data_IF_695498694149
#
_entry.id   IF_695498694149
#
_cell.length_a   1.000
_cell.length_b   1.000
_cell.length_c   1.000
_cell.angle_alpha   90.00
_cell.angle_beta   90.00
_cell.angle_gamma   90.00
#
_symmetry.space_group_name_H-M   'P 1'
#
loop_
_entity.id
_entity.type
_entity.pdbx_description
1 polymer ?
#
# COMPACT_ATOMS: atom_id res chain seq x y z
N UNK A 1 18.26 13.25 -10.30
CA UNK A 1 16.99 12.23 -11.11
C UNK A 1 16.07 12.65 -9.81
N UNK A 2 14.93 12.71 -9.99
CA UNK A 2 14.15 12.41 -8.99
C UNK A 2 13.47 10.78 -8.44
N UNK A 3 14.20 10.42 -7.30
CA UNK A 3 14.01 9.23 -7.04
C UNK A 3 12.79 9.38 -5.94
N UNK A 4 11.75 7.77 -6.38
CA UNK A 4 10.89 8.14 -5.29
C UNK A 4 10.56 6.78 -4.73
N UNK A 5 10.52 6.35 -3.43
CA UNK A 5 10.54 5.44 -2.48
C UNK A 5 9.18 5.05 -2.32
N UNK A 6 8.14 4.34 -2.38
CA UNK A 6 6.84 3.82 -1.78
C UNK A 6 7.18 2.90 -0.84
N UNK A 7 6.59 3.06 0.49
CA UNK A 7 6.76 2.40 1.27
C UNK A 7 5.39 1.76 1.75
N UNK A 8 5.15 0.47 1.12
CA UNK A 8 4.02 -0.16 1.46
C UNK A 8 3.82 -0.79 2.81
N UNK A 9 3.35 -0.57 3.15
CA UNK A 9 2.45 -1.08 4.68
C UNK A 9 0.92 -1.68 4.90
N UNK A 10 0.80 -2.66 5.13
CA UNK A 10 -0.03 -3.33 5.28
C UNK A 10 -0.44 -3.72 6.82
N UNK A 11 -1.53 -4.74 6.98
CA UNK A 11 -1.98 -5.38 8.29
C UNK A 11 -0.79 -5.91 9.34
N UNK A 12 0.51 -7.13 8.50
CA UNK A 12 1.00 -7.56 9.12
C UNK A 12 2.71 -6.87 8.70
N UNK A 13 2.72 -6.71 6.95
CA UNK A 13 4.59 -7.02 6.58
C UNK A 13 4.58 -5.22 6.01
N UNK A 14 5.87 -5.09 6.09
CA UNK A 14 6.43 -3.67 5.51
C UNK A 14 7.10 -3.91 3.95
N UNK A 15 7.19 -2.96 3.07
CA UNK A 15 8.15 -3.28 1.80
C UNK A 15 8.19 -1.68 1.35
N UNK A 16 9.57 -1.98 0.84
CA UNK A 16 10.01 -0.77 0.30
C UNK A 16 9.99 -0.76 -1.03
N UNK A 17 9.39 -0.45 -1.84
CA UNK A 17 9.54 -0.44 -3.28
C UNK A 17 9.93 1.10 -4.08
N UNK A 18 10.70 1.17 -4.88
CA UNK A 18 11.39 2.30 -5.80
C UNK A 18 10.52 2.34 -6.70
N UNK A 19 9.53 3.36 -6.93
CA UNK A 19 8.39 3.65 -8.26
C UNK A 19 9.07 3.78 -9.62
N UNK A 20 8.66 3.00 -10.09
CA UNK A 20 8.87 3.02 -12.15
C UNK A 20 8.24 3.93 -12.56
N UNK A 21 8.46 4.69 -13.22
CA UNK A 21 8.01 5.72 -13.91
C UNK A 21 7.46 5.26 -15.23
N UNK A 22 7.77 4.54 -15.61
CA UNK A 22 7.66 3.20 -17.34
C UNK A 22 5.73 3.12 -16.77
N UNK A 23 4.59 3.17 -17.45
CA UNK A 23 3.66 2.94 -17.85
C UNK A 23 2.83 1.43 -18.34
N UNK A 24 4.35 0.36 -19.08
CA UNK A 24 4.20 -0.27 -19.51
C UNK A 24 5.19 -1.71 -18.74
N UNK A 25 5.75 -1.59 -17.65
CA UNK A 25 6.00 -2.82 -16.80
C UNK A 25 4.75 -3.14 -16.63
N UNK A 26 5.32 -4.80 -17.22
CA UNK A 26 3.64 -5.88 -17.10
C UNK A 26 4.97 -6.99 -16.13
N UNK A 27 4.08 -7.67 -15.35
CA UNK A 27 4.45 -9.02 -14.83
C UNK A 27 3.42 -10.29 -14.76
N UNK A 28 3.53 -11.18 -14.72
CA UNK A 28 2.70 -12.77 -15.42
C UNK A 28 1.74 -12.75 -14.28
N UNK A 29 2.54 -12.54 -12.82
CA UNK A 29 1.68 -12.38 -11.66
C UNK A 29 0.37 -11.70 -11.45
N UNK A 30 0.24 -11.13 -12.53
CA UNK A 30 -0.77 -10.30 -12.93
C UNK A 30 -1.57 -10.04 -14.03
N UNK A 31 -0.95 -11.05 -15.05
CA UNK A 31 -1.80 -11.03 -15.99
C UNK A 31 -3.50 -11.61 -15.90
N UNK A 32 -4.47 -11.13 -16.28
CA UNK A 32 -5.82 -11.08 -16.05
C UNK A 32 -6.54 -10.71 -14.69
N UNK A 33 -5.81 -9.44 -14.08
CA UNK A 33 -6.05 -9.14 -12.70
C UNK A 33 -6.35 -7.14 -13.03
N UNK A 34 -7.76 -7.13 -13.33
CA UNK A 34 -7.74 -5.29 -13.30
C UNK A 34 -7.23 -4.88 -11.97
N UNK A 35 -7.39 -3.33 -12.17
CA UNK A 35 -6.64 -2.66 -11.14
C UNK A 35 -7.56 -2.97 -9.51
N UNK A 36 -8.56 -3.08 -8.92
CA UNK A 36 -9.20 -3.27 -8.23
C UNK A 36 -8.88 -4.56 -7.78
N UNK A 37 -8.56 -6.01 -8.69
CA UNK A 37 -8.04 -7.20 -8.45
C UNK A 37 -6.50 -6.94 -7.52
N UNK A 38 -5.32 -6.24 -8.91
CA UNK A 38 -4.11 -5.98 -8.38
C UNK A 38 -4.09 -5.38 -6.38
N UNK A 39 -4.83 -4.28 -6.49
CA UNK A 39 -4.58 -3.55 -4.85
C UNK A 39 -4.99 -4.70 -3.80
N UNK A 40 -6.17 -5.44 -4.52
CA UNK A 40 -6.66 -6.81 -3.15
C UNK A 40 -5.14 -7.81 -3.52
N UNK A 41 -4.73 -8.03 -4.40
CA UNK A 41 -3.55 -9.21 -4.18
C UNK A 41 -2.43 -8.41 -3.35
N UNK A 42 -2.30 -7.24 -3.82
CA UNK A 42 -1.01 -6.70 -3.12
C UNK A 42 -1.23 -6.26 -1.64
N UNK A 43 -2.79 -6.60 -0.90
CA UNK A 43 -3.35 -6.28 0.11
C UNK A 43 -3.08 -7.73 0.92
N UNK A 44 -3.65 -8.78 -0.14
CA UNK A 44 -3.12 -10.42 0.43
C UNK A 44 -1.81 -10.65 0.38
N UNK A 45 -0.96 -9.95 -0.03
CA UNK A 45 0.38 -10.64 0.11
C UNK A 45 0.47 -9.97 0.96
N UNK A 46 0.59 -9.01 1.75
CA UNK A 46 0.75 -8.02 2.68
C UNK A 46 0.11 -8.41 3.87
N UNK A 47 -0.77 -9.02 3.94
CA UNK A 47 -2.01 -9.77 4.80
C UNK A 47 -1.21 -10.70 5.85
N UNK A 48 -0.08 -11.77 5.21
CA UNK A 48 -0.37 -13.34 5.35
C UNK A 48 1.14 -13.16 6.57
N UNK A 49 1.55 -12.21 6.61
CA UNK A 49 2.82 -12.51 7.82
C UNK A 49 4.05 -13.02 6.34
N UNK A 50 4.40 -12.95 5.24
CA UNK A 50 4.93 -13.40 4.52
C UNK A 50 5.10 -12.14 3.49
N UNK A 51 4.86 -11.23 3.54
CA UNK A 51 4.81 -9.75 2.61
C UNK A 51 6.39 -9.55 2.13
N UNK A 52 6.92 -9.71 3.28
CA UNK A 52 8.78 -9.35 3.33
C UNK A 52 9.53 -10.69 2.65
N UNK A 53 9.57 -11.42 2.54
CA UNK A 53 9.43 -13.07 2.36
C UNK A 53 9.24 -12.91 0.58
N UNK A 54 7.85 -12.82 0.63
CA UNK A 54 7.59 -12.73 -1.17
C UNK A 54 8.25 -11.34 -1.73
N UNK A 55 8.84 -10.95 -1.10
CA UNK A 55 9.92 -9.38 -1.52
C UNK A 55 11.27 -10.03 -2.12
N UNK A 56 11.82 -10.79 -1.28
CA UNK A 56 12.78 -11.74 -2.37
C UNK A 56 12.85 -12.24 -3.15
N UNK A 57 11.25 -12.43 -3.39
CA UNK A 57 11.34 -13.26 -4.85
C UNK A 57 11.26 -11.54 -6.07
N UNK A 58 12.17 -12.18 -6.70
CA UNK A 58 12.04 -11.39 -8.06
C UNK A 58 10.87 -10.70 -8.65
N UNK A 59 9.81 -11.87 -8.83
CA UNK A 59 8.91 -11.65 -9.39
C UNK A 59 7.51 -11.13 -8.76
N UNK A 60 7.76 -11.27 -7.45
CA UNK A 60 6.77 -11.05 -6.82
C UNK A 60 7.18 -9.05 -6.13
N UNK A 61 8.26 -9.23 -6.40
CA UNK A 61 8.79 -7.46 -5.78
C UNK A 61 8.10 -6.98 -7.02
N UNK A 62 8.69 -7.27 -8.74
CA UNK A 62 8.20 -6.48 -9.35
C UNK A 62 6.53 -6.46 -9.75
N UNK A 63 6.11 -7.23 -9.43
CA UNK A 63 4.83 -7.13 -9.03
C UNK A 63 3.97 -5.96 -8.03
N UNK A 64 4.28 -6.55 -7.07
CA UNK A 64 4.64 -5.16 -5.68
C UNK A 64 4.66 -3.52 -5.90
N UNK A 65 6.22 -3.93 -6.73
CA UNK A 65 6.36 -2.38 -7.82
C UNK A 65 5.74 -1.60 -8.42
N UNK A 66 5.11 -2.77 -9.40
CA UNK A 66 4.15 -2.48 -10.38
C UNK A 66 2.70 -1.84 -9.53
N UNK A 67 2.10 -2.54 -8.65
CA UNK A 67 1.06 -2.13 -8.64
C UNK A 67 1.19 -0.99 -7.41
N UNK A 68 2.03 -0.90 -6.79
CA UNK A 68 1.99 0.30 -6.22
C UNK A 68 2.70 1.19 -6.81
N UNK A 69 3.15 1.64 -7.70
CA UNK A 69 3.76 2.52 -8.97
C UNK A 69 2.42 3.16 -9.56
N UNK A 70 1.98 1.95 -10.24
CA UNK A 70 0.25 2.40 -10.90
C UNK A 70 -0.27 2.99 -10.15
N UNK A 71 -0.66 2.58 -8.85
CA UNK A 71 -1.65 3.36 -7.74
C UNK A 71 -1.44 4.48 -7.68
N UNK A 72 -0.32 4.92 -7.48
CA UNK A 72 0.41 6.38 -6.96
C UNK A 72 0.23 7.28 -7.91
N UNK A 73 0.47 6.79 -9.24
CA UNK A 73 1.20 7.69 -10.68
C UNK A 73 -0.22 8.22 -10.81
N UNK A 74 -1.74 7.46 -10.00
CA UNK A 74 -2.63 8.03 -10.32
C UNK A 74 -3.70 8.98 -9.44
N UNK A 75 -2.44 8.88 -8.44
CA UNK A 75 -2.91 10.12 -7.05
C UNK A 75 -2.93 10.98 -7.33
N UNK A 76 -3.63 12.36 -6.84
CA UNK A 76 -3.08 13.56 -6.89
C UNK A 76 -1.72 14.13 -6.35
N UNK A 77 -1.59 13.81 -4.90
CA UNK A 77 0.05 13.73 -4.45
C UNK A 77 0.77 13.21 -5.17
N UNK A 78 1.15 12.74 -6.33
CA UNK A 78 1.95 12.00 -6.92
C UNK A 78 2.51 13.29 -7.87
N UNK A 79 1.35 14.14 -8.48
CA UNK A 79 1.52 15.56 -9.22
C UNK A 79 2.50 17.04 -8.52
N UNK A 80 2.10 16.57 -6.92
CA UNK A 80 2.39 17.20 -6.17
C UNK A 80 4.20 16.86 -5.58
N UNK A 81 4.31 16.11 -6.45
CA UNK A 81 6.20 15.78 -6.01
C UNK A 81 6.75 16.27 -6.56
N UNK A 82 8.24 17.31 -5.88
CA UNK A 82 9.24 17.84 -6.37
C UNK A 82 10.45 17.72 -7.02
N UNK A 83 11.37 17.87 -7.55
CA UNK A 83 12.59 16.95 -7.57
C UNK A 83 13.58 16.85 -6.64
N UNK A 84 13.93 15.61 -6.14
CA UNK A 84 14.59 15.20 -5.59
C UNK A 84 14.00 13.60 -4.91
N UNK A 85 14.56 13.20 -3.55
CA UNK A 85 13.83 12.34 -3.04
C UNK A 85 12.85 12.55 -2.09
N UNK A 86 11.94 11.44 -3.06
CA UNK A 86 10.60 11.25 -2.04
C UNK A 86 10.39 9.89 -1.64
N UNK A 87 9.42 10.45 -0.32
CA UNK A 87 9.22 8.88 0.82
C UNK A 87 8.00 9.28 0.85
N UNK A 88 6.82 8.01 0.38
CA UNK A 88 4.98 7.85 -0.03
C UNK A 88 5.29 6.71 1.04
N UNK A 89 4.46 6.82 1.68
CA UNK A 89 3.55 5.79 2.33
C UNK A 89 2.15 5.34 1.75
N UNK A 90 2.09 3.90 1.56
CA UNK A 90 0.87 3.65 0.96
C UNK A 90 0.54 2.31 1.80
N UNK A 91 -0.79 2.65 2.35
CA UNK A 91 -1.33 1.32 3.40
C UNK A 91 -2.24 0.89 3.04
N UNK A 92 -2.49 -0.54 2.85
CA UNK A 92 -3.40 -1.57 2.30
C UNK A 92 -4.14 -2.06 3.57
N UNK A 93 -5.38 -1.74 3.93
CA UNK A 93 -6.08 -1.73 5.34
C UNK A 93 -7.30 -3.06 4.15
N UNK A 94 -7.63 -3.69 5.03
CA UNK A 94 -9.12 -4.73 5.30
C UNK A 94 -10.19 -3.90 5.55
N UNK A 95 -10.86 -4.03 4.29
CA UNK A 95 -12.34 -3.82 3.99
C UNK A 95 -13.23 -4.24 5.22
N UNK A 96 -14.01 -3.88 6.42
CA UNK A 96 -15.04 -4.12 7.10
C UNK A 96 -15.57 -5.65 7.14
N UNK A 97 -15.64 -6.23 5.94
CA UNK A 97 -16.52 -7.33 5.87
C UNK A 97 -15.46 -8.24 5.34
N UNK A 98 -15.56 -9.43 5.76
CA UNK A 98 -14.91 -10.45 5.82
C UNK A 98 -15.28 -11.38 4.36
N UNK A 99 -14.70 -12.04 3.75
CA UNK A 99 -15.40 -12.67 2.80
C UNK A 99 -16.49 -13.55 2.97
N UNK A 100 -17.46 -13.65 2.23
CA UNK A 100 -18.57 -14.03 2.78
C UNK A 100 -19.84 -13.58 3.30
N UNK A 101 -19.36 -12.25 3.65
CA UNK A 101 -20.26 -11.35 4.55
C UNK A 101 -21.05 -10.97 3.71
N UNK A 102 -21.10 -10.26 2.56
CA UNK A 102 -21.66 -9.70 1.16
C UNK A 102 -21.05 -10.47 -0.38
N UNK A 103 -22.15 -10.78 -0.97
CA UNK A 103 -21.71 -11.18 -2.31
C UNK A 103 -20.52 -10.38 -3.31
N UNK A 104 -20.69 -9.05 -3.20
CA UNK A 104 -19.88 -8.14 -3.74
C UNK A 104 -18.17 -8.49 -3.50
N UNK A 105 -17.96 -8.72 -1.59
CA UNK A 105 -16.75 -8.93 -1.29
C UNK A 105 -16.43 -10.13 -1.67
N UNK A 106 -16.73 -11.15 -1.51
CA UNK A 106 -16.64 -12.53 -1.85
C UNK A 106 -16.14 -12.53 -3.17
N UNK A 107 -16.89 -12.08 -4.47
CA UNK A 107 -16.87 -12.10 -5.53
C UNK A 107 -15.03 -11.49 -5.47
N UNK A 108 -14.51 -10.46 -5.08
CA UNK A 108 -13.51 -9.64 -5.52
C UNK A 108 -12.35 -10.20 -5.22
N UNK A 109 -12.90 -10.68 -3.41
CA UNK A 109 -11.51 -11.65 -2.64
C UNK A 109 -11.15 -12.93 -3.60
N UNK A 110 -12.28 -13.40 -3.70
CA UNK A 110 -11.45 -15.42 -4.63
C UNK A 110 -11.14 -14.96 -5.71
N UNK A 111 -11.07 -13.98 -6.54
CA UNK A 111 -10.67 -13.71 -7.61
C UNK A 111 -8.98 -13.69 -7.19
N UNK A 112 -8.37 -13.29 -6.33
CA UNK A 112 -7.22 -13.48 -6.03
C UNK A 112 -7.53 -14.16 -4.53
N UNK A 113 -7.98 -15.22 -4.17
CA UNK A 113 -7.90 -16.14 -3.12
C UNK A 113 -7.73 -15.23 -1.77
N UNK A 114 -8.35 -14.14 -1.59
CA UNK A 114 -7.48 -13.48 -0.42
C UNK A 114 -8.96 -13.51 0.63
N UNK A 115 -8.78 -13.78 2.11
CA UNK A 115 -9.70 -13.48 3.04
C UNK A 115 -10.11 -11.95 3.00
N UNK A 116 -9.82 -11.39 2.65
CA UNK A 116 -10.73 -10.03 2.69
C UNK A 116 -10.24 -9.30 1.81
N UNK A 117 -11.20 -8.38 1.33
CA UNK A 117 -11.09 -6.95 0.38
C UNK A 117 -10.20 -6.25 0.93
N UNK A 118 -9.43 -5.32 0.50
CA UNK A 118 -7.98 -4.50 0.80
C UNK A 118 -8.54 -3.09 0.07
N UNK A 119 -8.22 -2.08 0.87
CA UNK A 119 -8.25 -0.23 0.30
C UNK A 119 -6.87 0.05 0.35
N UNK A 120 -6.48 0.52 -0.60
CA UNK A 120 -5.26 1.44 -0.67
C UNK A 120 -5.52 2.30 -0.27
N UNK A 121 -4.70 2.95 0.78
CA UNK A 121 -4.91 4.76 1.32
C UNK A 121 -3.38 5.44 0.94
N UNK A 122 -3.28 6.14 0.00
CA UNK A 122 -2.17 6.73 0.54
C UNK A 122 -2.23 8.05 1.50
N UNK A 123 -1.18 8.02 1.86
CA UNK A 123 -1.00 8.61 3.17
C UNK A 123 -0.45 10.09 3.34
N UNK A 124 0.49 10.78 2.51
CA UNK A 124 0.85 11.80 1.85
C UNK A 124 2.21 11.45 0.98
N UNK A 125 3.05 12.54 0.56
CA UNK A 125 4.39 12.65 -0.08
C UNK A 125 5.49 13.30 1.02
N UNK A 126 6.77 12.68 1.21
CA UNK A 126 7.78 13.90 1.95
C UNK A 126 8.69 13.54 1.51
N UNK A 127 9.08 15.45 1.10
CA UNK A 127 10.45 15.20 0.51
C UNK A 127 11.71 14.77 1.99
N UNK A 128 12.20 14.27 1.75
CA UNK A 128 13.68 13.81 2.75
C UNK A 128 15.53 14.02 1.87
N UNK A 129 16.09 14.19 3.31
CA UNK A 129 17.03 14.12 2.17
C UNK A 129 18.12 13.10 1.76
N UNK A 130 17.89 12.50 2.02
CA UNK A 130 18.83 11.04 1.88
C UNK A 130 17.80 10.14 1.83
N UNK A 131 17.47 9.03 1.00
CA UNK A 131 16.57 8.19 0.89
C UNK A 131 17.52 6.82 1.79
N UNK A 132 18.12 6.50 1.85
CA UNK A 132 19.45 5.46 2.22
C UNK A 132 19.27 5.62 3.88
N UNK A 133 18.78 6.40 4.29
CA UNK A 133 18.53 7.28 6.02
C UNK A 133 17.36 6.50 6.52
N UNK A 134 17.39 5.41 7.35
CA UNK A 134 16.36 4.98 8.04
C UNK A 134 15.39 5.68 8.95
N UNK A 135 16.50 6.40 9.46
CA UNK A 135 15.66 7.45 10.38
C UNK A 135 14.73 8.17 9.54
N UNK A 136 15.28 9.15 9.25
CA UNK A 136 14.69 9.91 7.90
C UNK A 136 13.38 9.56 7.67
N UNK A 137 13.12 8.17 6.83
CA UNK A 137 12.18 7.22 6.41
C UNK A 137 10.93 7.24 7.44
N UNK A 138 11.84 7.15 8.66
CA UNK A 138 10.86 6.20 9.79
C UNK A 138 10.12 7.79 10.27
N UNK A 139 10.67 9.36 10.31
CA UNK A 139 9.96 9.86 11.01
C UNK A 139 9.31 10.47 10.04
N UNK A 140 9.75 10.34 8.38
CA UNK A 140 8.80 10.77 7.35
C UNK A 140 7.41 9.94 6.99
N UNK A 141 7.78 8.59 7.84
CA UNK A 141 6.19 7.58 7.95
C UNK A 141 5.22 8.43 9.14
N UNK A 142 5.89 8.56 10.15
CA UNK A 142 5.48 9.17 11.40
C UNK A 142 4.44 10.06 11.06
N UNK A 143 4.93 10.91 10.49
CA UNK A 143 4.27 12.13 10.04
C UNK A 143 3.11 12.22 9.08
N UNK A 144 3.40 10.96 7.73
CA UNK A 144 2.14 10.87 7.28
C UNK A 144 1.21 10.17 7.98
N UNK A 145 1.54 9.49 8.65
CA UNK A 145 0.49 8.70 9.19
C UNK A 145 -0.10 9.32 10.66
N UNK A 146 0.69 10.46 10.98
CA UNK A 146 -0.14 11.40 11.96
C UNK A 146 -1.19 12.66 11.14
N UNK A 147 -0.29 12.65 9.77
CA UNK A 147 -1.61 13.61 8.58
C UNK A 147 -2.70 12.90 8.17
N UNK A 148 -2.98 11.69 8.21
CA UNK A 148 -3.64 10.41 7.71
C UNK A 148 -4.72 10.06 8.91
N UNK A 149 -4.48 10.67 10.31
CA UNK A 149 -5.40 9.93 11.52
C UNK A 149 -6.94 10.58 11.13
N UNK A 150 -6.63 11.74 10.79
CA UNK A 150 -8.17 12.13 10.91
C UNK A 150 -9.36 11.31 9.85
N UNK A 151 -8.44 10.50 8.78
CA UNK A 151 -9.25 10.29 7.64
C UNK A 151 -9.34 8.75 8.02
N UNK A 152 -8.35 7.91 8.97
CA UNK A 152 -9.05 6.64 9.60
C UNK A 152 -9.61 6.73 11.00
N UNK A 153 -9.72 8.28 11.53
CA UNK A 153 -11.12 8.28 12.70
C UNK A 153 -12.75 8.39 12.22
N UNK A 154 -12.63 9.23 10.69
CA UNK A 154 -13.95 9.17 9.98
C UNK A 154 -14.28 7.98 9.47
N UNK A 155 -13.21 7.08 8.86
CA UNK A 155 -13.37 5.93 8.26
C UNK A 155 -12.76 4.32 9.11
N UNK A 156 -13.26 4.85 10.55
CA UNK A 156 -13.00 3.25 11.62
C UNK A 156 -14.22 2.30 11.58
N UNK A 157 -15.25 2.65 11.14
CA UNK A 157 -16.18 1.65 10.73
C UNK A 157 -15.76 0.76 9.40
N UNK A 158 -15.32 1.52 8.56
CA UNK A 158 -14.80 0.38 6.91
C UNK A 158 -13.41 -0.05 7.05
N UNK A 159 -12.92 0.32 8.20
CA UNK A 159 -11.96 -0.52 8.52
C UNK A 159 -11.83 -1.25 9.75
N UNK A 160 -12.91 -1.76 10.33
CA UNK A 160 -12.84 -2.17 11.63
C UNK A 160 -12.26 -3.67 11.71
N UNK A 161 -11.54 -4.15 10.76
CA UNK A 161 -10.84 -5.52 10.48
C UNK A 161 -9.68 -5.59 10.40
N UNK A 162 -9.19 -4.62 10.29
CA UNK A 162 -7.94 -3.73 10.40
C UNK A 162 -7.35 -2.82 11.56
N UNK A 163 -6.61 -4.12 12.22
CA UNK A 163 -6.33 -4.13 13.34
C UNK A 163 -4.78 -3.03 13.19
N UNK A 164 -3.86 -2.06 12.31
CA UNK A 164 -3.03 -1.84 12.28
C UNK A 164 -3.74 -0.46 12.49
N UNK A 165 -4.68 -0.08 12.11
CA UNK A 165 -5.70 1.01 11.80
C UNK A 165 -5.83 1.77 13.27
N UNK A 166 -6.62 0.17 13.97
CA UNK A 166 -6.88 0.47 15.90
C UNK A 166 -5.85 1.02 16.85
N UNK A 167 -4.99 0.07 16.26
CA UNK A 167 -3.24 0.36 16.77
C UNK A 167 -3.56 1.93 16.40
N UNK A 168 -3.15 2.20 15.42
CA UNK A 168 -2.49 3.95 15.07
C UNK A 168 -3.39 5.00 15.59
N UNK A 169 -4.52 4.61 15.73
CA UNK A 169 -6.05 5.43 16.80
C UNK A 169 -5.59 5.18 17.90
N UNK A 170 -5.00 4.22 18.54
CA UNK A 170 -5.32 4.19 19.90
C UNK A 170 -3.78 4.77 20.79
N UNK A 171 -3.03 4.66 19.91
CA UNK A 171 -1.82 5.39 20.07
C UNK A 171 -1.85 6.88 19.99
N UNK A 172 -3.06 7.92 19.42
CA UNK A 172 -3.04 9.17 19.12
C UNK A 172 -4.38 9.88 19.37
#
# INVERSE_FOLDING_TARGET
MSEIIIRIMGETDIVDVTMQADATATSPLLDGYDEADRINLLGHWMDQGRGAALAEDAQHFAAMTIIASAFIAQQPLYKSLGSGANFMLLTLLREKWPVGSKAKFKIQADRVGAAHTYLAVPCGAVKIDDLADQNSRKDAETQQLAATLAFYKANRKRFANSSAVHGLIKQN
#
